data_IF_021269111897
#
_entry.id   IF_021269111897
#
_cell.length_a   1.000
_cell.length_b   1.000
_cell.length_c   1.000
_cell.angle_alpha   90.00
_cell.angle_beta   90.00
_cell.angle_gamma   90.00
#
_symmetry.space_group_name_H-M   'P 1'
#
loop_
_entity.id
_entity.type
_entity.pdbx_description
1 polymer ?
#
# COMPACT_ATOMS: atom_id res chain seq x y z
N UNK A 1 70.19 80.67 1.65
CA UNK A 1 70.75 80.66 3.22
C UNK A 1 70.65 78.92 3.17
N UNK A 2 71.83 78.22 3.57
CA UNK A 2 71.77 77.29 4.09
C UNK A 2 71.63 75.93 3.35
N UNK A 3 72.71 75.29 2.86
CA UNK A 3 73.55 73.80 2.92
C UNK A 3 72.69 72.92 2.74
N UNK A 4 73.04 71.94 1.57
CA UNK A 4 72.80 70.64 1.80
C UNK A 4 73.69 69.43 2.23
N UNK A 5 73.11 68.29 3.00
CA UNK A 5 73.85 67.41 3.27
C UNK A 5 72.64 65.74 3.00
N UNK A 6 72.93 64.84 2.20
CA UNK A 6 74.14 64.05 1.43
C UNK A 6 74.02 62.75 2.98
N UNK A 7 73.58 61.51 2.23
CA UNK A 7 73.77 60.19 1.88
C UNK A 7 74.23 59.57 3.31
N UNK A 8 73.64 58.46 3.49
CA UNK A 8 74.33 56.79 3.02
C UNK A 8 75.46 56.62 4.58
N UNK A 9 75.12 55.52 5.69
CA UNK A 9 76.18 54.67 6.22
C UNK A 9 75.50 53.38 6.05
N UNK A 10 76.09 52.43 5.73
CA UNK A 10 76.57 51.34 5.56
C UNK A 10 76.32 50.50 7.01
N UNK A 11 77.02 49.26 7.25
CA UNK A 11 77.21 47.73 6.60
C UNK A 11 77.63 47.04 7.88
N UNK A 12 77.20 45.69 7.44
CA UNK A 12 77.87 44.19 7.99
C UNK A 12 78.09 43.89 9.90
N UNK A 13 77.67 42.72 9.45
CA UNK A 13 78.41 41.93 10.55
C UNK A 13 77.75 40.19 10.67
N UNK A 14 78.38 38.99 9.73
CA UNK A 14 79.23 38.24 10.23
C UNK A 14 78.75 36.88 10.74
N UNK A 15 78.82 35.77 9.89
CA UNK A 15 78.29 34.72 10.34
C UNK A 15 79.01 33.75 11.58
N UNK A 16 78.57 32.42 11.84
CA UNK A 16 78.60 31.22 11.97
C UNK A 16 78.00 30.56 13.26
N UNK A 17 77.46 29.43 12.98
CA UNK A 17 77.13 28.53 13.82
C UNK A 17 76.51 26.95 13.33
N UNK A 18 77.66 26.35 12.60
CA UNK A 18 76.84 24.78 12.87
C UNK A 18 76.60 24.02 14.22
N UNK A 19 75.95 23.65 14.62
CA UNK A 19 75.64 22.14 13.89
C UNK A 19 74.40 21.33 14.84
N UNK A 20 73.67 20.66 14.39
CA UNK A 20 72.48 19.94 14.95
C UNK A 20 71.80 19.12 13.77
N UNK A 21 72.31 17.65 14.13
CA UNK A 21 71.69 16.27 13.73
C UNK A 21 70.15 16.29 12.72
N UNK A 22 70.25 15.96 11.83
CA UNK A 22 69.57 14.66 10.96
C UNK A 22 68.18 13.93 11.78
N UNK A 23 67.17 14.80 11.43
CA UNK A 23 65.60 13.87 11.90
C UNK A 23 64.79 15.04 10.86
N UNK A 24 63.99 14.72 9.70
CA UNK A 24 62.71 14.16 8.81
C UNK A 24 63.01 14.78 7.59
N UNK A 25 63.22 13.80 7.32
CA UNK A 25 62.88 13.41 5.54
C UNK A 25 61.66 12.45 5.68
N UNK A 26 60.40 12.43 6.52
CA UNK A 26 59.65 11.67 7.02
C UNK A 26 57.98 12.48 6.98
N UNK A 27 57.62 12.49 6.11
CA UNK A 27 56.09 13.11 6.45
C UNK A 27 54.95 13.70 5.51
N UNK A 28 55.16 13.01 4.24
CA UNK A 28 54.06 13.20 2.96
C UNK A 28 54.58 12.11 2.40
N UNK A 29 54.10 10.88 2.91
CA UNK A 29 52.75 9.82 2.73
C UNK A 29 51.64 10.24 2.98
N UNK A 30 51.03 11.16 2.27
CA UNK A 30 49.73 11.34 2.17
C UNK A 30 48.70 10.30 1.95
N UNK A 31 48.66 9.52 2.99
CA UNK A 31 47.65 8.27 2.69
C UNK A 31 46.61 9.16 1.74
N UNK A 32 46.21 8.46 0.74
CA UNK A 32 44.91 8.52 0.29
C UNK A 32 44.15 7.28 0.49
N UNK A 33 43.52 7.53 1.53
CA UNK A 33 42.43 6.68 2.29
C UNK A 33 41.33 7.09 1.32
N UNK A 34 41.18 6.60 0.12
CA UNK A 34 39.68 6.63 -0.42
C UNK A 34 38.94 5.67 0.37
N UNK A 35 38.06 6.70 1.17
CA UNK A 35 37.22 6.44 1.43
C UNK A 35 36.33 6.07 0.48
N UNK A 36 36.40 4.83 0.08
CA UNK A 36 35.76 4.03 -1.52
C UNK A 36 33.93 4.63 -1.03
N UNK A 37 33.90 6.16 -1.40
CA UNK A 37 32.39 6.02 -1.33
C UNK A 37 31.45 5.26 -1.84
N UNK A 38 30.66 4.61 -0.97
CA UNK A 38 29.99 4.01 -1.58
C UNK A 38 28.83 4.39 -2.63
N UNK A 39 29.09 3.24 -3.73
CA UNK A 39 28.48 3.84 -5.43
C UNK A 39 26.47 3.64 -4.82
N UNK A 40 26.04 4.38 -5.72
CA UNK A 40 24.43 4.30 -5.52
C UNK A 40 24.10 3.77 -7.10
N UNK A 41 23.08 2.97 -7.14
CA UNK A 41 22.47 2.71 -8.07
C UNK A 41 22.16 3.85 -9.16
N UNK A 42 22.11 4.95 -8.86
CA UNK A 42 22.13 6.13 -9.53
C UNK A 42 23.64 7.25 -9.90
N UNK A 43 24.51 5.99 -9.90
CA UNK A 43 26.01 6.74 -10.61
C UNK A 43 25.88 5.51 -11.59
N UNK A 44 24.69 5.05 -12.58
CA UNK A 44 25.22 4.69 -13.98
C UNK A 44 25.51 3.16 -13.56
N UNK A 45 25.17 2.46 -12.65
CA UNK A 45 25.61 1.20 -12.65
C UNK A 45 25.54 -0.14 -13.36
N UNK A 46 24.27 0.01 -14.48
CA UNK A 46 24.35 -1.24 -15.12
C UNK A 46 24.16 -0.63 -16.20
N UNK A 47 24.50 -1.48 -17.84
CA UNK A 47 24.47 -0.74 -18.91
C UNK A 47 23.12 -1.08 -19.63
N UNK A 48 23.03 -0.63 -20.71
CA UNK A 48 21.47 -0.54 -21.34
C UNK A 48 21.49 -1.75 -21.96
N UNK A 49 22.71 -2.62 -22.56
CA UNK A 49 22.88 -3.82 -22.87
C UNK A 49 22.63 -5.21 -22.01
N UNK A 50 22.65 -4.66 -21.08
CA UNK A 50 22.40 -5.98 -19.44
C UNK A 50 21.30 -6.09 -19.47
N UNK A 51 20.58 -4.57 -19.17
CA UNK A 51 19.24 -4.33 -18.90
C UNK A 51 18.06 -5.45 -19.75
N UNK A 52 18.77 -4.94 -21.07
CA UNK A 52 17.74 -5.59 -22.25
C UNK A 52 18.25 -7.42 -21.99
N UNK A 53 19.29 -7.72 -22.05
CA UNK A 53 19.00 -9.44 -21.79
C UNK A 53 18.28 -9.63 -20.91
N UNK A 54 18.49 -9.26 -19.28
CA UNK A 54 17.74 -9.36 -17.64
C UNK A 54 16.68 -9.32 -18.41
N UNK A 55 15.44 -8.44 -19.02
CA UNK A 55 14.49 -8.19 -19.28
C UNK A 55 13.88 -9.57 -20.14
N UNK A 56 14.87 -10.20 -21.00
CA UNK A 56 14.26 -11.27 -21.53
C UNK A 56 13.98 -12.42 -20.46
N UNK A 57 15.20 -12.33 -20.02
CA UNK A 57 15.15 -13.40 -18.51
C UNK A 57 14.28 -13.25 -17.83
N UNK A 58 12.93 -12.13 -17.01
CA UNK A 58 12.27 -11.88 -16.04
C UNK A 58 11.06 -11.88 -16.85
N UNK A 59 10.70 -11.42 -18.45
CA UNK A 59 9.59 -12.23 -18.94
C UNK A 59 9.18 -13.31 -18.99
N UNK A 60 10.49 -14.45 -19.00
CA UNK A 60 10.29 -15.63 -19.04
C UNK A 60 10.51 -16.71 -17.95
N UNK A 61 10.53 -15.79 -16.46
CA UNK A 61 11.00 -16.72 -15.65
C UNK A 61 10.04 -15.80 -14.07
N UNK A 62 9.78 -14.29 -14.30
CA UNK A 62 9.69 -13.50 -13.00
C UNK A 62 8.24 -12.96 -13.26
N UNK A 63 7.59 -12.54 -14.91
CA UNK A 63 5.99 -11.43 -15.09
C UNK A 63 5.39 -12.29 -14.31
N UNK A 64 5.10 -13.85 -14.83
CA UNK A 64 3.62 -14.35 -14.42
C UNK A 64 3.31 -13.71 -12.63
N UNK A 65 4.44 -13.62 -11.64
CA UNK A 65 4.23 -13.50 -10.84
C UNK A 65 4.29 -12.47 -10.21
N UNK A 66 5.18 -11.26 -10.73
CA UNK A 66 5.83 -10.24 -10.71
C UNK A 66 5.23 -9.12 -11.52
N UNK A 67 4.47 -8.96 -12.62
CA UNK A 67 3.96 -8.15 -13.56
C UNK A 67 4.62 -8.12 -14.27
N UNK A 68 4.24 -7.24 -15.84
CA UNK A 68 5.09 -7.22 -16.92
C UNK A 68 5.68 -6.00 -16.46
N UNK A 69 5.50 -5.35 -15.78
CA UNK A 69 5.84 -3.76 -15.51
C UNK A 69 6.81 -3.74 -14.23
N UNK A 70 7.23 -4.73 -13.50
CA UNK A 70 7.09 -4.76 -12.33
C UNK A 70 6.50 -4.60 -11.27
N UNK A 71 5.29 -4.53 -11.20
CA UNK A 71 3.88 -3.81 -10.65
C UNK A 71 3.57 -5.15 -9.57
N UNK A 72 4.35 -5.83 -9.50
CA UNK A 72 3.18 -6.93 -8.40
C UNK A 72 2.17 -7.35 -8.68
N UNK A 73 1.71 -8.59 -8.96
CA UNK A 73 0.29 -9.54 -9.20
C UNK A 73 0.53 -10.19 -8.07
N UNK A 74 0.63 -11.98 -8.38
CA UNK A 74 0.81 -12.70 -6.86
C UNK A 74 1.68 -12.98 -6.14
N UNK A 75 3.19 -12.30 -6.66
CA UNK A 75 4.12 -11.59 -6.09
C UNK A 75 4.77 -10.34 -5.69
N UNK A 76 5.20 -9.62 -4.94
CA UNK A 76 5.33 -8.27 -4.23
C UNK A 76 5.76 -7.46 -5.80
N UNK A 77 5.23 -6.19 -5.37
CA UNK A 77 6.47 -5.66 -6.55
C UNK A 77 8.09 -5.54 -6.30
N UNK A 78 8.84 -5.05 -7.66
CA UNK A 78 10.00 -5.42 -7.72
C UNK A 78 10.82 -3.38 -7.98
N UNK A 79 9.67 -2.88 -8.38
CA UNK A 79 9.83 -1.65 -8.23
C UNK A 79 9.27 -0.45 -7.38
N UNK A 80 10.12 0.76 -6.89
CA UNK A 80 9.19 1.92 -6.32
C UNK A 80 9.87 2.14 -4.79
N UNK A 81 9.07 2.87 -4.20
CA UNK A 81 9.55 3.32 -3.02
C UNK A 81 9.19 2.24 -1.71
N UNK A 82 8.45 1.21 -1.58
CA UNK A 82 8.36 0.80 -0.82
C UNK A 82 9.01 -1.04 -0.96
N UNK A 83 9.60 -1.12 -2.32
CA UNK A 83 10.30 -2.13 -2.95
C UNK A 83 12.18 -1.80 -2.07
N UNK A 84 11.86 0.26 -2.65
CA UNK A 84 13.73 0.19 -1.85
C UNK A 84 14.07 0.47 -0.69
N UNK A 85 12.84 0.15 0.37
CA UNK A 85 12.47 0.35 1.64
C UNK A 85 13.13 -0.92 2.03
N UNK A 86 12.50 -2.26 1.66
CA UNK A 86 13.18 -3.35 1.93
C UNK A 86 14.30 -3.86 1.20
N UNK A 87 14.52 -3.08 0.13
CA UNK A 87 16.15 -3.45 -0.44
C UNK A 87 16.99 -2.29 0.19
N UNK A 88 16.79 -1.64 0.93
CA UNK A 88 17.62 -0.49 1.31
C UNK A 88 19.44 -0.73 1.58
N UNK A 89 19.40 -1.71 1.35
CA UNK A 89 20.99 -2.61 1.73
C UNK A 89 22.06 -2.23 0.33
N UNK A 90 22.98 -3.42 0.32
CA UNK A 90 23.78 -3.56 -0.42
C UNK A 90 22.77 -4.36 -1.64
N UNK A 91 23.20 -4.10 -3.16
CA UNK A 91 23.03 -4.67 -4.12
C UNK A 91 23.12 -6.61 -4.25
N UNK A 92 23.94 -7.05 -3.45
CA UNK A 92 24.23 -8.19 -3.22
C UNK A 92 23.20 -8.89 -2.57
N UNK A 93 22.60 -8.51 -1.19
CA UNK A 93 21.63 -9.12 -0.44
C UNK A 93 20.56 -9.17 -1.70
N UNK A 94 20.14 -8.31 -2.18
CA UNK A 94 18.80 -8.44 -3.61
C UNK A 94 19.47 -9.76 -4.76
N UNK A 95 20.63 -9.82 -4.86
CA UNK A 95 21.34 -10.70 -6.27
C UNK A 95 21.08 -12.23 -5.81
N UNK A 96 21.81 -12.34 -4.25
CA UNK A 96 21.65 -13.19 -3.39
C UNK A 96 20.16 -13.86 -3.68
N UNK A 97 19.27 -13.02 -2.95
CA UNK A 97 18.13 -13.19 -3.04
C UNK A 97 17.10 -13.71 -4.53
N UNK A 98 17.55 -13.19 -5.04
CA UNK A 98 16.89 -13.47 -6.95
C UNK A 98 17.86 -15.10 -6.89
N UNK A 99 18.96 -15.03 -6.46
CA UNK A 99 20.20 -16.02 -6.77
C UNK A 99 19.45 -17.51 -6.18
N UNK A 100 19.14 -17.85 -5.28
CA UNK A 100 18.90 -18.83 -4.26
C UNK A 100 17.14 -18.74 -3.78
N UNK A 101 16.54 -17.88 -3.91
CA UNK A 101 15.24 -18.18 -4.18
C UNK A 101 13.84 -17.86 -4.91
N UNK A 102 14.61 -17.65 -6.19
CA UNK A 102 14.01 -17.55 -7.19
C UNK A 102 14.22 -18.36 -8.66
N UNK A 103 13.78 -18.60 -9.70
CA UNK A 103 12.17 -18.53 -9.38
C UNK A 103 11.26 -19.20 -8.26
N UNK A 104 10.54 -19.13 -7.56
CA UNK A 104 9.94 -19.73 -6.33
C UNK A 104 9.24 -21.18 -7.06
N UNK A 105 9.27 -21.39 -8.04
CA UNK A 105 8.49 -22.67 -8.38
C UNK A 105 10.24 -23.89 -8.61
N UNK A 106 11.08 -22.98 -9.19
CA UNK A 106 12.29 -23.82 -9.27
C UNK A 106 13.66 -22.95 -8.99
N UNK A 107 13.79 -23.00 -7.69
CA UNK A 107 15.08 -22.02 -6.85
C UNK A 107 16.23 -22.55 -6.96
N UNK A 108 17.21 -21.75 -7.50
CA UNK A 108 18.70 -21.89 -7.31
C UNK A 108 19.30 -22.26 -8.99
N UNK A 109 18.11 -22.25 -9.49
CA UNK A 109 18.49 -22.16 -11.44
C UNK A 109 18.83 -21.18 -11.79
N UNK A 110 19.27 -19.91 -12.20
CA UNK A 110 19.86 -19.20 -12.10
C UNK A 110 21.20 -18.73 -11.83
N UNK A 111 22.08 -18.19 -12.84
CA UNK A 111 23.38 -17.95 -12.28
C UNK A 111 23.74 -16.73 -11.52
N UNK A 112 24.81 -16.27 -11.31
CA UNK A 112 24.97 -15.39 -10.72
C UNK A 112 24.48 -14.10 -11.77
N UNK A 113 25.17 -14.32 -13.02
CA UNK A 113 25.24 -13.40 -13.96
C UNK A 113 23.88 -12.94 -14.29
N UNK A 114 23.13 -14.31 -14.28
CA UNK A 114 21.57 -13.96 -14.48
C UNK A 114 20.58 -13.17 -13.75
N UNK A 115 21.41 -13.36 -12.60
CA UNK A 115 20.56 -12.50 -11.38
C UNK A 115 21.00 -11.24 -11.39
N UNK A 116 22.24 -10.81 -11.93
CA UNK A 116 22.66 -9.52 -12.07
C UNK A 116 22.21 -8.55 -13.54
N UNK A 117 21.90 -9.64 -14.71
CA UNK A 117 21.53 -9.25 -15.74
C UNK A 117 19.68 -8.36 -15.53
N UNK A 118 19.04 -9.86 -14.64
CA UNK A 118 17.73 -9.58 -14.15
C UNK A 118 17.45 -8.16 -13.22
N UNK A 119 18.97 -8.13 -12.25
CA UNK A 119 18.84 -6.74 -11.43
C UNK A 119 19.05 -5.35 -12.32
N UNK A 120 19.88 -5.55 -13.40
CA UNK A 120 19.94 -4.70 -14.23
C UNK A 120 18.79 -4.21 -14.78
N UNK A 121 18.12 -4.93 -15.44
CA UNK A 121 16.76 -4.60 -15.55
C UNK A 121 15.60 -4.04 -14.91
N UNK A 122 15.37 -4.68 -13.54
CA UNK A 122 14.66 -4.23 -12.43
C UNK A 122 15.54 -2.20 -12.19
N UNK A 123 16.58 -2.42 -12.17
CA UNK A 123 16.79 -0.71 -12.05
C UNK A 123 16.88 0.20 -13.37
N UNK A 124 17.09 -0.06 -14.57
CA UNK A 124 16.24 0.11 -15.77
C UNK A 124 14.55 0.71 -15.51
N UNK A 125 14.09 -0.49 -15.39
CA UNK A 125 12.02 -0.09 -15.23
C UNK A 125 12.15 0.71 -13.71
N UNK A 126 12.98 1.02 -12.66
CA UNK A 126 13.15 1.44 -11.56
C UNK A 126 13.25 2.94 -12.07
N UNK A 127 14.07 3.47 -12.82
CA UNK A 127 14.45 4.69 -13.92
C UNK A 127 15.50 5.19 -13.45
N UNK A 128 16.43 4.27 -12.88
CA UNK A 128 17.82 4.40 -12.56
C UNK A 128 18.43 4.79 -13.60
N UNK A 129 19.34 5.59 -14.42
CA UNK A 129 20.18 5.93 -15.25
C UNK A 129 21.24 4.52 -15.88
N UNK A 130 21.27 4.29 -17.05
CA UNK A 130 22.22 3.39 -17.24
C UNK A 130 23.64 4.20 -17.44
N UNK A 131 24.63 3.41 -17.26
CA UNK A 131 26.05 3.59 -17.48
C UNK A 131 26.54 2.95 -18.42
N UNK A 132 27.82 3.26 -18.53
CA UNK A 132 28.56 2.54 -19.80
C UNK A 132 29.36 0.93 -19.61
N UNK A 133 29.48 0.65 -17.86
CA UNK A 133 29.64 -0.45 -17.80
C UNK A 133 28.57 -1.38 -17.11
N UNK A 134 28.47 -2.83 -17.21
CA UNK A 134 27.72 -3.94 -16.92
C UNK A 134 28.20 -3.76 -15.32
N UNK A 135 27.02 -4.11 -14.62
CA UNK A 135 26.70 -4.85 -12.78
C UNK A 135 27.62 -6.18 -12.90
N UNK A 136 28.58 -5.89 -12.23
CA UNK A 136 29.07 -7.07 -11.91
C UNK A 136 28.41 -8.22 -11.52
N UNK A 137 28.42 -9.53 -11.60
CA UNK A 137 28.32 -10.74 -10.53
C UNK A 137 28.67 -10.60 -9.64
N UNK A 138 29.78 -10.24 -8.91
CA UNK A 138 30.80 -10.57 -8.19
C UNK A 138 29.82 -9.77 -7.02
N UNK A 139 30.45 -10.85 -5.96
CA UNK A 139 29.57 -10.30 -4.82
C UNK A 139 30.10 -9.18 -4.30
N UNK A 140 31.26 -9.16 -3.91
CA UNK A 140 31.90 -8.17 -2.95
C UNK A 140 31.90 -6.54 -3.89
N UNK A 141 31.88 -6.58 -5.60
CA UNK A 141 31.51 -5.65 -6.26
C UNK A 141 30.19 -5.11 -6.22
N UNK A 142 29.01 -5.79 -5.84
CA UNK A 142 27.75 -5.52 -5.49
C UNK A 142 27.73 -5.27 -4.20
N UNK A 143 27.98 -5.46 -3.19
CA UNK A 143 28.21 -5.15 -1.65
C UNK A 143 28.74 -3.39 -1.26
N UNK A 144 29.32 -2.77 -2.65
CA UNK A 144 29.63 -1.51 -2.49
C UNK A 144 28.72 -0.52 -3.15
N UNK A 145 27.58 -1.22 -3.53
CA UNK A 145 26.69 -0.35 -4.20
C UNK A 145 25.27 -0.60 -3.45
N UNK A 146 24.55 0.25 -3.82
CA UNK A 146 23.23 0.09 -2.30
C UNK A 146 22.22 1.23 -3.26
N UNK A 147 21.38 1.23 -3.17
CA UNK A 147 19.95 1.89 -3.37
C UNK A 147 20.35 3.36 -2.30
N UNK A 148 19.84 4.47 -2.95
CA UNK A 148 19.88 5.66 -2.52
C UNK A 148 19.10 4.97 -1.07
N UNK A 149 19.13 6.64 -0.20
CA UNK A 149 17.90 6.47 0.56
C UNK A 149 16.80 7.12 0.11
N UNK A 150 15.68 5.87 0.56
CA UNK A 150 14.18 6.22 0.19
C UNK A 150 13.83 7.58 0.88
N UNK A 151 13.68 8.61 0.40
CA UNK A 151 12.90 9.72 1.31
C UNK A 151 12.27 8.79 2.15
N UNK A 152 12.23 9.56 3.26
CA UNK A 152 11.66 8.88 4.12
C UNK A 152 10.34 8.92 3.72
N UNK A 153 9.39 7.94 3.85
CA UNK A 153 8.05 7.42 3.98
C UNK A 153 7.67 8.96 4.23
N UNK A 154 6.51 9.50 3.04
CA UNK A 154 5.74 10.73 3.46
C UNK A 154 5.22 10.18 5.21
N UNK A 155 5.90 10.83 5.90
CA UNK A 155 4.73 11.06 7.46
C UNK A 155 3.67 12.21 7.00
N UNK A 156 2.88 11.35 7.45
CA UNK A 156 1.35 12.63 7.10
C UNK A 156 2.39 14.20 7.61
N UNK A 157 3.24 14.25 6.34
CA UNK A 157 2.97 15.95 5.98
C UNK A 157 1.35 16.11 6.49
N UNK A 158 1.10 16.62 7.40
CA UNK A 158 0.15 17.88 7.50
C UNK A 158 0.33 18.38 6.34
N UNK A 159 -0.53 17.97 4.97
CA UNK A 159 -0.87 18.22 3.79
C UNK A 159 -1.66 19.39 4.52
N UNK A 160 -1.23 21.09 4.21
CA UNK A 160 -1.56 21.81 4.50
C UNK A 160 -3.06 21.96 4.67
N UNK A 161 -3.48 21.94 5.89
CA UNK A 161 -4.53 21.00 6.42
C UNK A 161 -5.90 21.87 6.03
N UNK A 162 -6.55 21.37 4.64
CA UNK A 162 -7.67 21.42 4.51
C UNK A 162 -8.11 20.48 5.05
N UNK A 163 -8.75 20.61 6.31
CA UNK A 163 -8.86 19.23 7.35
C UNK A 163 -10.16 18.92 6.55
N UNK A 164 -10.24 17.66 5.95
CA UNK A 164 -11.44 17.35 5.37
C UNK A 164 -12.34 17.47 6.32
N UNK A 165 -13.61 18.09 6.30
CA UNK A 165 -14.97 17.85 7.51
C UNK A 165 -14.55 16.76 8.10
N UNK A 166 -14.81 16.43 9.10
CA UNK A 166 -15.07 15.09 9.72
C UNK A 166 -16.68 15.54 10.37
N UNK A 167 -17.60 14.26 9.79
CA UNK A 167 -18.81 14.74 9.90
C UNK A 167 -19.57 13.38 11.38
N UNK A 168 -19.47 14.21 12.50
CA UNK A 168 -20.35 13.44 13.66
C UNK A 168 -21.63 12.26 13.02
N UNK A 169 -21.57 11.34 13.60
CA UNK A 169 -22.79 10.15 13.48
C UNK A 169 -24.05 11.12 13.54
N UNK A 170 -25.04 10.87 12.14
CA UNK A 170 -26.29 11.43 11.84
C UNK A 170 -27.16 10.43 12.96
N UNK A 171 -27.04 9.47 13.48
CA UNK A 171 -28.00 7.90 14.02
C UNK A 171 -27.47 7.27 14.19
N UNK A 172 -28.13 6.33 15.36
CA UNK A 172 -27.72 5.29 15.90
C UNK A 172 -27.13 4.18 15.51
N UNK A 173 -26.45 3.01 16.13
CA UNK A 173 -25.85 1.91 15.02
C UNK A 173 -26.98 1.29 14.33
N UNK A 174 -28.43 0.58 15.22
CA UNK A 174 -28.89 0.12 14.13
C UNK A 174 -29.95 0.81 13.61
N UNK A 175 -30.07 2.20 13.21
CA UNK A 175 -30.58 3.25 12.24
C UNK A 175 -29.41 2.71 11.03
N UNK A 176 -28.00 2.95 10.93
CA UNK A 176 -26.97 2.97 10.19
C UNK A 176 -27.44 1.26 9.34
N UNK A 177 -27.71 0.48 9.96
CA UNK A 177 -28.01 -0.98 9.84
C UNK A 177 -29.45 -0.91 8.81
N UNK A 178 -29.99 -0.56 9.54
CA UNK A 178 -31.16 -0.34 8.74
C UNK A 178 -31.63 0.27 7.46
N UNK A 179 -30.52 1.15 7.22
CA UNK A 179 -31.28 1.96 6.23
C UNK A 179 -30.20 1.67 5.17
N UNK A 180 -29.09 1.25 5.13
CA UNK A 180 -27.59 0.88 4.53
C UNK A 180 -27.36 -0.93 4.19
N UNK A 181 -27.22 -1.45 5.83
CA UNK A 181 -26.34 -2.95 5.75
C UNK A 181 -27.72 -3.22 5.28
N UNK A 182 -29.08 -3.62 6.23
CA UNK A 182 -29.88 -4.50 5.58
C UNK A 182 -30.40 -4.81 4.46
N UNK A 183 -31.20 -3.85 4.19
CA UNK A 183 -31.71 -3.33 2.22
C UNK A 183 -30.27 -4.09 1.20
N UNK A 184 -29.42 -3.72 1.29
CA UNK A 184 -28.41 -3.94 0.64
C UNK A 184 -28.25 -5.62 0.69
N UNK A 185 -27.91 -6.10 2.05
CA UNK A 185 -27.93 -7.58 2.11
C UNK A 185 -28.68 -8.38 1.65
N UNK A 186 -30.04 -7.94 1.93
CA UNK A 186 -30.99 -8.54 1.18
C UNK A 186 -31.18 -8.56 -0.36
N UNK A 187 -30.87 -7.44 -0.98
CA UNK A 187 -30.94 -7.65 -2.55
C UNK A 187 -29.70 -8.78 -2.88
N UNK A 188 -28.48 -8.57 -2.27
CA UNK A 188 -27.63 -9.94 -2.37
C UNK A 188 -27.50 -11.40 -2.34
N UNK A 189 -28.27 -11.27 -1.24
CA UNK A 189 -29.07 -12.54 -0.68
C UNK A 189 -30.08 -13.02 -1.54
N UNK A 190 -30.81 -12.08 -2.18
CA UNK A 190 -32.03 -12.43 -3.09
C UNK A 190 -31.77 -13.36 -4.60
N UNK A 191 -30.35 -13.14 -5.11
CA UNK A 191 -29.69 -13.54 -6.35
C UNK A 191 -29.64 -14.93 -5.88
N UNK A 192 -29.62 -15.83 -4.76
CA UNK A 192 -29.69 -16.90 -4.59
C UNK A 192 -30.99 -17.99 -5.31
N UNK A 193 -31.59 -16.79 -5.36
CA UNK A 193 -33.56 -17.60 -5.30
C UNK A 193 -33.64 -16.85 -6.72
N UNK A 194 -33.31 -15.73 -6.74
CA UNK A 194 -33.99 -14.81 -8.12
C UNK A 194 -32.85 -14.49 -8.91
N UNK A 195 -32.66 -15.09 -10.84
CA UNK A 195 -31.25 -14.53 -10.99
C UNK A 195 -31.79 -12.79 -11.67
N UNK A 196 -30.94 -12.04 -11.08
CA UNK A 196 -31.21 -10.74 -11.32
C UNK A 196 -31.34 -9.98 -12.63
N UNK A 197 -30.69 -10.93 -14.19
CA UNK A 197 -31.26 -10.95 -15.14
C UNK A 197 -32.84 -11.75 -15.67
N UNK A 198 -33.50 -11.66 -14.55
CA UNK A 198 -34.76 -12.41 -14.90
C UNK A 198 -35.64 -11.51 -15.26
N UNK A 199 -36.51 -11.02 -16.67
CA UNK A 199 -37.57 -10.19 -16.56
C UNK A 199 -38.41 -9.82 -15.09
N UNK A 200 -38.61 -8.57 -14.98
CA UNK A 200 -38.94 -8.39 -13.83
C UNK A 200 -40.77 -8.47 -14.20
N UNK A 201 -41.82 -8.53 -12.68
CA UNK A 201 -43.26 -8.74 -13.30
C UNK A 201 -43.90 -7.63 -13.93
N UNK A 202 -44.72 -7.75 -14.38
CA UNK A 202 -45.53 -7.06 -14.89
C UNK A 202 -45.87 -5.68 -13.95
N UNK A 203 -45.95 -4.26 -14.24
CA UNK A 203 -46.69 -3.90 -12.52
C UNK A 203 -47.89 -4.14 -12.90
N UNK A 204 -48.68 -4.23 -11.48
CA UNK A 204 -49.77 -4.74 -11.23
C UNK A 204 -51.05 -3.31 -11.59
N UNK A 205 -51.90 -3.48 -11.67
CA UNK A 205 -52.53 -2.46 -13.08
C UNK A 205 -53.27 -1.52 -11.64
N UNK A 206 -53.20 -1.77 -10.16
CA UNK A 206 -53.92 -0.90 -9.43
C UNK A 206 -53.28 0.50 -9.11
N UNK A 207 -51.90 0.53 -9.74
CA UNK A 207 -51.63 1.72 -8.89
C UNK A 207 -51.51 3.05 -9.77
N UNK A 208 -52.89 3.23 -10.08
CA UNK A 208 -53.40 4.13 -11.16
C UNK A 208 -54.45 5.01 -10.07
N UNK A 209 -54.85 5.26 -8.63
CA UNK A 209 -55.99 5.84 -8.21
C UNK A 209 -54.94 6.51 -7.25
N UNK A 210 -53.91 7.01 -7.06
CA UNK A 210 -52.68 7.53 -6.11
C UNK A 210 -52.09 8.63 -7.10
N UNK A 211 -52.00 9.91 -6.39
CA UNK A 211 -51.21 10.71 -6.47
C UNK A 211 -49.56 10.41 -6.43
N UNK A 212 -48.98 10.94 -7.64
CA UNK A 212 -47.71 10.73 -7.57
C UNK A 212 -46.91 10.19 -6.26
N UNK A 213 -46.32 9.32 -6.48
CA UNK A 213 -45.04 8.78 -5.37
C UNK A 213 -43.95 8.54 -6.14
N UNK A 214 -43.07 9.66 -5.21
CA UNK A 214 -41.37 9.22 -5.62
C UNK A 214 -41.17 7.99 -5.44
N UNK A 215 -41.88 7.33 -4.37
CA UNK A 215 -40.93 6.08 -3.64
C UNK A 215 -41.49 4.65 -5.02
N UNK A 216 -42.53 4.79 -5.64
CA UNK A 216 -43.52 4.11 -6.44
C UNK A 216 -42.31 4.13 -7.99
N UNK A 217 -41.98 5.46 -7.88
CA UNK A 217 -41.75 5.84 -9.60
C UNK A 217 -39.97 5.26 -9.27
N UNK A 218 -38.85 5.71 -8.11
CA UNK A 218 -38.34 5.50 -7.99
C UNK A 218 -37.81 4.06 -7.84
N UNK A 219 -38.55 2.95 -7.26
CA UNK A 219 -38.46 1.50 -7.14
C UNK A 219 -38.18 0.79 -7.95
N UNK A 220 -38.47 1.42 -9.37
CA UNK A 220 -38.25 0.74 -10.92
C UNK A 220 -37.32 1.88 -11.50
N UNK A 221 -36.44 2.44 -11.00
CA UNK A 221 -35.45 3.30 -11.90
C UNK A 221 -34.18 2.36 -12.18
N UNK A 222 -33.63 1.31 -11.14
CA UNK A 222 -32.44 0.85 -10.96
C UNK A 222 -33.27 -0.81 -10.33
N UNK A 223 -33.19 -1.96 -11.53
CA UNK A 223 -33.19 -3.02 -12.04
C UNK A 223 -31.86 -4.10 -11.97
N UNK A 224 -32.51 -5.22 -12.12
CA UNK A 224 -31.26 -6.56 -12.60
C UNK A 224 -29.85 -5.93 -11.65
N UNK A 225 -29.31 -6.48 -12.51
CA UNK A 225 -27.89 -6.72 -11.67
C UNK A 225 -26.90 -5.58 -11.24
N UNK A 226 -27.48 -3.82 -12.49
CA UNK A 226 -26.78 -3.07 -11.42
C UNK A 226 -27.45 -2.70 -9.80
N UNK A 227 -28.87 -2.88 -9.42
CA UNK A 227 -29.04 -3.45 -7.35
C UNK A 227 -28.37 -4.10 -6.71
N UNK A 228 -27.35 -5.08 -7.95
CA UNK A 228 -26.60 -5.99 -6.66
C UNK A 228 -25.19 -4.98 -6.76
N UNK A 229 -24.67 -4.53 -7.77
CA UNK A 229 -23.97 -3.79 -7.98
C UNK A 229 -23.87 -2.81 -6.56
N UNK A 230 -24.90 -1.53 -7.06
CA UNK A 230 -24.76 -0.87 -5.98
C UNK A 230 -25.32 -1.45 -4.81
N UNK A 231 -25.86 -2.17 -4.19
CA UNK A 231 -26.22 -3.05 -3.00
C UNK A 231 -24.74 -3.44 -2.35
N UNK A 232 -23.63 -4.25 -3.45
CA UNK A 232 -22.38 -4.54 -3.06
C UNK A 232 -21.28 -3.10 -2.68
N UNK A 233 -21.26 -2.33 -3.29
CA UNK A 233 -20.55 -0.98 -2.83
C UNK A 233 -20.95 -0.61 -1.67
N UNK A 234 -22.42 -0.24 -1.41
CA UNK A 234 -23.22 0.23 -0.23
C UNK A 234 -22.60 -1.02 1.08
N UNK A 235 -22.65 -2.09 1.23
CA UNK A 235 -21.67 -2.51 1.97
C UNK A 235 -20.30 -2.34 2.18
N UNK A 236 -19.98 -2.13 1.17
CA UNK A 236 -18.15 -2.23 1.29
C UNK A 236 -18.05 -1.15 1.56
N UNK A 237 -18.23 0.09 1.40
CA UNK A 237 -18.46 1.82 1.71
C UNK A 237 -19.13 1.96 2.99
N UNK A 238 -19.80 1.09 3.91
CA UNK A 238 -20.31 1.41 5.11
C UNK A 238 -19.34 1.31 6.44
N UNK A 239 -18.29 0.60 5.99
CA UNK A 239 -17.55 0.13 7.57
C UNK A 239 -16.78 1.46 7.74
N UNK A 240 -16.26 2.45 7.00
CA UNK A 240 -15.66 3.79 7.68
C UNK A 240 -17.03 4.37 8.42
N UNK A 241 -18.46 4.20 7.92
CA UNK A 241 -19.80 4.50 8.95
C UNK A 241 -20.24 3.58 10.16
N UNK A 242 -19.80 2.60 10.63
CA UNK A 242 -19.30 1.94 11.36
C UNK A 242 -18.08 2.06 12.51
N UNK A 243 -17.28 2.83 11.81
CA UNK A 243 -16.08 3.21 12.83
C UNK A 243 -16.40 5.04 13.30
N UNK A 244 -17.59 5.55 12.94
CA UNK A 244 -17.74 7.21 13.09
C UNK A 244 -17.53 7.20 14.80
N UNK A 245 -16.65 7.73 15.04
CA UNK A 245 -16.72 8.17 16.44
C UNK A 245 -18.02 8.77 17.56
N UNK A 246 -18.77 8.66 18.22
CA UNK A 246 -19.45 8.99 19.11
C UNK A 246 -20.82 8.55 18.30
N UNK A 247 -20.88 7.48 17.96
CA UNK A 247 -22.56 6.95 17.46
C UNK A 247 -22.48 6.09 18.42
N UNK A 248 -23.83 6.11 18.83
CA UNK A 248 -24.31 5.34 19.97
C UNK A 248 -25.01 3.99 19.58
N UNK A 249 -24.95 3.12 20.13
CA UNK A 249 -25.98 1.79 19.92
C UNK A 249 -27.40 2.39 21.08
N UNK A 250 -28.78 0.92 20.16
CA UNK A 250 -30.20 1.45 20.96
C UNK A 250 -30.34 1.42 22.29
N UNK A 251 -29.33 1.06 23.08
CA UNK A 251 -29.17 1.31 24.49
C UNK A 251 -28.79 2.46 25.11
N UNK A 252 -27.81 3.48 24.46
CA UNK A 252 -27.67 4.66 24.47
C UNK A 252 -26.25 4.67 24.74
N UNK A 253 -25.38 3.56 25.01
CA UNK A 253 -24.26 3.26 25.17
C UNK A 253 -23.41 3.63 23.73
N UNK A 254 -21.78 4.13 23.67
CA UNK A 254 -21.23 4.16 22.49
C UNK A 254 -20.99 2.72 21.65
N UNK A 255 -21.20 3.16 20.75
CA UNK A 255 -20.19 1.71 19.91
C UNK A 255 -19.01 1.67 20.01
N UNK A 256 -18.42 0.66 20.06
CA UNK A 256 -17.09 -0.05 20.71
C UNK A 256 -16.02 0.47 19.23
N UNK A 257 -16.12 1.51 18.67
CA UNK A 257 -14.95 1.84 17.78
C UNK A 257 -13.31 1.72 18.10
N UNK A 258 -12.81 1.29 19.25
CA UNK A 258 -11.96 1.51 19.64
C UNK A 258 -11.30 -0.03 19.81
N UNK A 259 -12.47 -0.94 20.02
CA UNK A 259 -11.93 -2.36 20.59
C UNK A 259 -11.49 -3.05 18.68
N UNK A 260 -10.58 -3.98 19.23
CA UNK A 260 -10.10 -4.59 18.11
C UNK A 260 -10.70 -5.05 17.45
N UNK A 261 -11.48 -6.39 17.99
CA UNK A 261 -12.30 -6.96 17.31
C UNK A 261 -13.65 -6.05 16.41
N UNK A 262 -14.32 -4.99 16.85
CA UNK A 262 -15.01 -4.54 16.58
C UNK A 262 -14.19 -3.50 14.65
N UNK A 263 -12.68 -3.03 14.76
CA UNK A 263 -12.57 -3.23 13.60
C UNK A 263 -12.12 -4.10 12.95
N UNK A 264 -11.84 -5.02 13.61
CA UNK A 264 -11.59 -6.16 12.93
C UNK A 264 -12.71 -6.94 11.66
N UNK A 265 -14.46 -6.64 12.35
CA UNK A 265 -15.19 -6.70 11.72
C UNK A 265 -15.98 -5.96 10.56
N UNK A 266 -15.72 -4.81 11.29
CA UNK A 266 -16.22 -4.13 10.35
C UNK A 266 -14.92 -3.54 8.86
N UNK A 267 -14.14 -4.35 9.09
CA UNK A 267 -12.23 -4.30 7.75
C UNK A 267 -12.98 -5.69 7.16
N UNK A 268 -13.32 -6.60 7.44
CA UNK A 268 -13.96 -7.99 7.02
C UNK A 268 -15.55 -7.80 6.35
N UNK A 269 -16.23 -6.85 6.72
CA UNK A 269 -17.67 -6.74 5.64
C UNK A 269 -17.09 -5.75 4.80
N UNK A 270 -16.08 -4.73 5.27
CA UNK A 270 -15.90 -4.42 3.79
C UNK A 270 -15.19 -5.15 2.43
N UNK A 271 -14.30 -5.84 2.81
CA UNK A 271 -13.77 -6.91 1.88
C UNK A 271 -14.91 -7.97 1.66
N UNK A 272 -15.71 -8.11 2.22
CA UNK A 272 -16.91 -9.44 2.36
C UNK A 272 -17.72 -8.04 0.38
N UNK A 273 -18.10 -6.61 1.41
CA UNK A 273 -18.90 -6.07 0.03
C UNK A 273 -17.78 -6.14 -1.33
N UNK A 274 -16.56 -5.61 -1.20
CA UNK A 274 -15.84 -5.43 -2.26
C UNK A 274 -15.62 -7.24 -3.16
N UNK A 275 -15.76 -8.01 -2.16
CA UNK A 275 -15.74 -9.27 -3.09
C UNK A 275 -16.97 -9.61 -3.50
N UNK A 276 -17.97 -9.08 -3.10
CA UNK A 276 -19.91 -9.26 -3.76
C UNK A 276 -19.76 -8.77 -5.32
N UNK A 277 -19.11 -7.35 -4.90
CA UNK A 277 -18.81 -6.48 -6.21
C UNK A 277 -18.36 -6.79 -7.30
N UNK A 278 -17.14 -7.60 -7.07
CA UNK A 278 -16.34 -8.63 -8.17
C UNK A 278 -16.93 -9.36 -8.72
N UNK A 279 -18.02 -10.10 -7.69
CA UNK A 279 -17.85 -11.17 -8.15
C UNK A 279 -19.69 -10.74 -9.06
N UNK A 280 -20.48 -9.80 -8.90
CA UNK A 280 -22.09 -9.54 -9.49
C UNK A 280 -21.27 -8.68 -10.74
N UNK A 281 -20.56 -8.08 -11.10
CA UNK A 281 -19.48 -7.47 -12.00
C UNK A 281 -19.39 -8.82 -13.15
N UNK A 282 -19.18 -10.12 -12.72
CA UNK A 282 -19.31 -11.40 -13.61
C UNK A 282 -20.46 -11.49 -14.45
N UNK A 283 -21.66 -10.83 -14.20
CA UNK A 283 -23.25 -11.01 -14.11
C UNK A 283 -23.31 -12.58 -14.35
N UNK A 284 -22.92 -13.00 -13.22
CA UNK A 284 -23.15 -14.66 -13.02
C UNK A 284 -23.87 -14.91 -11.59
N UNK A 285 -25.06 -15.64 -11.67
CA UNK A 285 -25.86 -15.58 -10.82
C UNK A 285 -24.87 -17.09 -9.49
N UNK A 286 -24.42 -18.08 -10.09
CA UNK A 286 -23.70 -18.60 -9.01
C UNK A 286 -22.50 -18.27 -8.32
N UNK A 287 -21.77 -17.52 -9.14
CA UNK A 287 -20.53 -16.35 -8.20
C UNK A 287 -20.86 -15.66 -7.17
N UNK A 288 -22.42 -14.83 -7.89
CA UNK A 288 -22.39 -14.14 -6.51
C UNK A 288 -22.98 -15.14 -5.53
N UNK A 289 -24.02 -15.70 -5.75
CA UNK A 289 -24.52 -16.84 -4.70
C UNK A 289 -23.96 -17.59 -3.72
N UNK A 290 -22.37 -17.68 -4.01
CA UNK A 290 -21.08 -18.10 -3.35
C UNK A 290 -20.50 -17.39 -2.49
N UNK A 291 -20.30 -16.33 -3.24
CA UNK A 291 -20.28 -14.96 -2.21
C UNK A 291 -20.81 -14.37 -1.15
N UNK A 292 -22.10 -14.54 -0.86
CA UNK A 292 -22.91 -14.60 0.26
C UNK A 292 -22.82 -15.52 1.40
N UNK A 293 -22.07 -16.61 1.18
CA UNK A 293 -21.48 -17.31 2.49
C UNK A 293 -20.66 -16.16 3.21
N UNK A 294 -19.56 -15.67 2.55
CA UNK A 294 -18.75 -14.89 2.96
C UNK A 294 -19.36 -13.63 3.89
N UNK A 295 -20.69 -13.17 3.06
CA UNK A 295 -21.40 -11.85 3.47
C UNK A 295 -21.62 -11.96 4.97
N UNK A 296 -22.38 -13.34 4.68
CA UNK A 296 -23.10 -14.12 5.89
C UNK A 296 -22.50 -14.16 7.23
N UNK A 297 -21.20 -15.03 6.93
CA UNK A 297 -19.57 -15.06 7.93
C UNK A 297 -19.16 -13.54 8.40
N UNK A 298 -18.86 -12.68 7.78
CA UNK A 298 -18.94 -11.01 8.45
C UNK A 298 -20.01 -10.66 9.02
N UNK A 299 -21.39 -10.49 8.85
CA UNK A 299 -22.87 -10.08 9.48
C UNK A 299 -22.11 -10.89 10.75
N UNK A 300 -22.31 -12.85 10.66
CA UNK A 300 -22.34 -12.88 12.21
C UNK A 300 -21.38 -13.13 13.14
N UNK A 301 -20.29 -13.09 12.43
CA UNK A 301 -18.76 -12.59 13.26
C UNK A 301 -19.47 -10.98 14.48
N UNK A 302 -19.82 -10.16 13.74
CA UNK A 302 -20.26 -9.15 14.36
C UNK A 302 -21.74 -9.27 15.17
N UNK A 303 -22.62 -10.06 14.46
CA UNK A 303 -23.90 -9.84 15.35
C UNK A 303 -23.69 -11.00 16.86
N UNK A 304 -23.07 -11.80 16.32
CA UNK A 304 -22.94 -12.86 17.65
C UNK A 304 -22.20 -12.18 18.70
N UNK A 305 -20.94 -11.59 18.66
CA UNK A 305 -20.23 -10.74 19.72
C UNK A 305 -21.09 -9.36 20.17
N UNK A 306 -21.88 -8.92 19.48
CA UNK A 306 -22.09 -7.26 19.76
C UNK A 306 -23.77 -7.45 19.75
N UNK A 307 -24.86 -8.31 19.07
CA UNK A 307 -25.92 -8.00 18.92
C UNK A 307 -26.93 -8.94 19.66
N UNK A 308 -26.19 -10.30 19.17
CA UNK A 308 -27.36 -11.61 19.86
C UNK A 308 -26.89 -12.48 21.48
N UNK A 309 -26.27 -11.24 22.02
CA UNK A 309 -25.63 -11.80 23.49
C UNK A 309 -27.22 -12.57 24.46
N UNK A 310 -27.09 -13.27 24.99
CA UNK A 310 -28.02 -13.86 26.00
C UNK A 310 -28.55 -12.65 26.97
N UNK A 311 -29.89 -12.93 26.85
CA UNK A 311 -30.56 -11.32 27.30
C UNK A 311 -32.44 -11.91 27.27
N UNK A 312 -32.98 -11.15 28.52
CA UNK A 312 -34.30 -11.56 28.27
C UNK A 312 -34.74 -11.02 27.50
N UNK A 313 -35.62 -11.06 26.56
CA UNK A 313 -36.35 -10.24 25.56
C UNK A 313 -37.55 -10.26 26.57
N UNK A 314 -38.59 -8.87 26.72
CA UNK A 314 -39.74 -8.61 27.72
C UNK A 314 -40.42 -7.99 26.86
N UNK A 315 -41.88 -7.84 27.50
CA UNK A 315 -42.69 -7.08 27.02
C UNK A 315 -42.72 -5.58 26.77
N UNK A 316 -41.56 -4.81 27.55
CA UNK A 316 -41.19 -3.68 27.60
C UNK A 316 -39.64 -3.42 26.36
N UNK A 317 -39.05 -4.58 26.53
CA UNK A 317 -37.94 -4.69 25.62
C UNK A 317 -37.85 -5.94 24.77
N UNK A 318 -38.64 -6.24 23.63
CA UNK A 318 -38.85 -7.25 22.96
C UNK A 318 -37.68 -7.66 21.81
N UNK A 319 -36.58 -6.22 21.63
CA UNK A 319 -35.67 -6.32 20.82
C UNK A 319 -34.45 -7.16 21.38
N UNK A 320 -34.42 -6.83 23.06
CA UNK A 320 -33.46 -6.77 23.84
C UNK A 320 -32.54 -6.26 23.49
N UNK A 321 -32.49 -4.51 23.31
CA UNK A 321 -32.08 -3.36 22.84
C UNK A 321 -31.16 -3.56 24.27
N UNK A 322 -31.35 -3.56 25.71
CA UNK A 322 -30.30 -3.28 26.42
C UNK A 322 -29.10 -4.20 26.41
N UNK A 323 -28.91 -5.25 25.84
CA UNK A 323 -27.56 -6.08 25.17
C UNK A 323 -26.77 -5.39 24.25
N UNK A 324 -27.14 -4.66 23.49
CA UNK A 324 -26.83 -3.94 22.06
C UNK A 324 -24.93 -3.04 22.58
N UNK A 325 -24.02 -3.55 21.57
CA UNK A 325 -22.86 -3.32 21.98
C UNK A 325 -22.11 -3.92 23.10
N UNK A 326 -22.71 -4.63 24.11
CA UNK A 326 -21.98 -4.92 24.95
C UNK A 326 -21.61 -6.50 24.75
N UNK A 327 -19.80 -6.98 25.41
CA UNK A 327 -19.16 -7.85 25.43
C UNK A 327 -19.55 -8.75 26.00
#
# INVERSE_FOLDING_TARGET
MSVSFNSCIVSTCRALGLTLCVSMLGGCLVSVANAQQRRTVRDGVHSQEQATRGMGLYKAQCASCHGAGLEGLQGPPLVGNDFMRVWSGPLSDLVSKILHTMPANDPGKLTAQQSADILAYMLQVGKFPAGKAELSADENALSQITFPPVPPAPQPVAAATTQVPTFPAAGNMAQLMRAILFPSSNLIFTVQSRDPAAPLPKPSPDQSGGGFSWSDWGAGIYTGWELVDYAAVAIAESAPLMLTPGRRCENGRLVPVHEADWIKFSIELAEAGRAAYKASQTRNQEAVSAVTEQIAASCSNCHGAYRDKPGKRTTVDPSNKAARCVR
#
